data_IF_306364100392
#
_entry.id   IF_306364100392
#
_cell.length_a   1.000
_cell.length_b   1.000
_cell.length_c   1.000
_cell.angle_alpha   90.00
_cell.angle_beta   90.00
_cell.angle_gamma   90.00
#
_symmetry.space_group_name_H-M   'P 1'
#
loop_
_entity.id
_entity.type
_entity.pdbx_description
1 polymer ?
#
# COMPACT_ATOMS: atom_id res chain seq x y z
N UNK A 1 -5.65 43.43 -27.87
CA UNK A 1 -4.04 43.14 -28.12
C UNK A 1 -3.44 42.40 -27.16
N UNK A 2 -3.23 40.91 -27.68
CA UNK A 2 -3.18 39.99 -26.55
C UNK A 2 -1.29 40.69 -25.69
N UNK A 3 -1.46 40.80 -24.64
CA UNK A 3 0.24 41.17 -24.29
C UNK A 3 0.97 39.60 -24.10
N UNK A 4 2.23 39.94 -24.56
CA UNK A 4 3.09 38.99 -24.11
C UNK A 4 3.14 38.11 -22.60
N UNK A 5 3.25 36.65 -22.76
CA UNK A 5 3.28 36.49 -20.89
C UNK A 5 3.93 37.27 -20.03
N UNK A 6 5.36 37.84 -20.37
CA UNK A 6 6.42 38.78 -19.93
C UNK A 6 6.27 40.13 -19.63
N UNK A 7 4.62 40.57 -20.32
CA UNK A 7 4.18 41.96 -20.56
C UNK A 7 2.84 41.96 -19.74
N UNK A 8 2.21 40.65 -19.38
CA UNK A 8 1.43 40.45 -18.32
C UNK A 8 2.17 40.06 -16.99
N UNK A 9 3.24 39.52 -16.51
CA UNK A 9 3.72 39.45 -15.76
C UNK A 9 4.41 40.69 -14.72
N UNK A 10 4.95 41.79 -15.55
CA UNK A 10 5.48 42.67 -15.56
C UNK A 10 3.91 43.78 -14.85
N UNK A 11 2.78 43.60 -15.56
CA UNK A 11 2.02 44.54 -14.70
C UNK A 11 1.35 44.20 -13.49
N UNK A 12 1.42 42.35 -13.11
CA UNK A 12 1.05 41.98 -12.41
C UNK A 12 1.97 42.49 -10.98
N UNK A 13 3.64 42.30 -11.00
CA UNK A 13 4.87 42.94 -10.60
C UNK A 13 4.34 44.28 -10.26
N UNK A 14 3.89 45.33 -11.30
CA UNK A 14 3.72 46.38 -10.36
C UNK A 14 2.27 47.10 -9.77
N UNK A 15 1.33 46.39 -9.13
CA UNK A 15 0.39 46.87 -8.84
C UNK A 15 -1.11 45.67 -9.20
N UNK A 16 -1.06 44.50 -9.59
CA UNK A 16 -2.58 43.54 -10.03
C UNK A 16 -3.24 43.77 -8.51
N UNK A 17 -4.29 43.63 -8.77
CA UNK A 17 -5.05 43.17 -7.11
C UNK A 17 -5.55 42.00 -8.18
N UNK A 18 -6.74 41.70 -6.76
CA UNK A 18 -6.94 40.05 -6.50
C UNK A 18 -7.50 39.25 -7.97
N UNK A 19 -8.55 40.10 -8.57
CA UNK A 19 -9.24 39.81 -10.00
C UNK A 19 -8.10 39.83 -10.62
N UNK A 20 -7.15 40.21 -11.23
CA UNK A 20 -5.92 40.05 -12.31
C UNK A 20 -5.09 38.54 -11.86
N UNK A 21 -4.89 38.60 -10.22
CA UNK A 21 -4.51 37.30 -9.89
C UNK A 21 -5.51 35.97 -10.02
N UNK A 22 -6.49 36.07 -10.48
CA UNK A 22 -7.44 35.21 -10.80
C UNK A 22 -7.76 35.10 -12.01
N UNK A 23 -7.23 35.94 -12.87
CA UNK A 23 -7.06 36.03 -14.80
C UNK A 23 -5.86 35.28 -14.69
N UNK A 24 -4.44 35.48 -14.10
CA UNK A 24 -3.30 35.34 -14.59
C UNK A 24 -3.29 33.74 -14.09
N UNK A 25 -3.76 33.11 -13.31
CA UNK A 25 -3.94 31.96 -12.60
C UNK A 25 -4.53 30.86 -13.90
N UNK A 26 -5.46 31.68 -14.32
CA UNK A 26 -6.65 30.99 -15.35
C UNK A 26 -5.58 31.15 -17.03
N UNK A 27 -4.79 31.74 -17.05
CA UNK A 27 -4.31 32.07 -18.02
C UNK A 27 -2.73 31.26 -17.70
N UNK A 28 -2.03 31.37 -16.73
CA UNK A 28 -1.36 30.41 -16.28
C UNK A 28 -1.29 28.57 -16.98
N UNK A 29 -2.77 28.05 -16.67
CA UNK A 29 -2.98 26.90 -16.68
C UNK A 29 -3.28 26.74 -18.42
N UNK A 30 -3.32 27.69 -19.31
CA UNK A 30 -3.25 27.32 -20.10
C UNK A 30 -2.16 27.59 -21.45
N UNK A 31 -0.99 27.98 -20.22
CA UNK A 31 0.20 28.05 -21.39
C UNK A 31 0.60 26.16 -21.29
N UNK A 32 1.63 26.64 -22.74
CA UNK A 32 1.93 25.09 -23.50
C UNK A 32 3.32 25.13 -22.42
N UNK A 33 4.09 24.07 -21.92
CA UNK A 33 5.04 23.10 -21.55
C UNK A 33 6.46 24.57 -21.60
N UNK A 34 6.73 24.55 -22.83
CA UNK A 34 7.63 25.72 -23.61
C UNK A 34 7.16 26.83 -22.81
N UNK A 35 5.99 27.30 -22.96
CA UNK A 35 5.55 29.03 -22.65
C UNK A 35 6.04 29.07 -21.02
N UNK A 36 5.18 27.65 -20.35
CA UNK A 36 5.39 28.26 -18.97
C UNK A 36 6.94 27.72 -18.28
N UNK A 37 7.37 27.41 -19.03
CA UNK A 37 9.33 27.12 -18.70
C UNK A 37 10.03 28.50 -18.97
N UNK A 38 9.76 29.33 -20.05
CA UNK A 38 10.33 30.70 -20.48
C UNK A 38 9.77 31.58 -19.64
N UNK A 39 8.61 31.32 -19.01
CA UNK A 39 7.99 31.86 -17.82
C UNK A 39 8.81 31.79 -16.82
N UNK A 40 8.77 30.81 -16.07
CA UNK A 40 10.02 30.17 -15.07
C UNK A 40 11.15 30.85 -15.26
N UNK A 41 12.20 30.70 -16.54
CA UNK A 41 13.21 31.51 -16.73
C UNK A 41 13.07 33.24 -16.26
N UNK A 42 12.29 33.63 -17.16
CA UNK A 42 12.55 35.37 -17.28
C UNK A 42 11.81 35.13 -15.23
N UNK A 43 11.15 34.60 -14.68
CA UNK A 43 11.04 35.29 -12.98
C UNK A 43 12.42 34.69 -12.31
N UNK A 44 12.82 33.54 -12.53
CA UNK A 44 14.32 33.42 -11.69
C UNK A 44 15.16 34.28 -12.08
N UNK A 45 15.31 34.99 -13.05
CA UNK A 45 16.03 36.03 -14.15
C UNK A 45 15.78 37.25 -12.94
N UNK A 46 14.62 37.82 -12.61
CA UNK A 46 14.10 38.82 -11.45
C UNK A 46 14.26 38.46 -10.68
N UNK A 47 14.83 37.69 -9.77
CA UNK A 47 14.77 37.61 -7.84
C UNK A 47 15.20 38.46 -6.98
N UNK A 48 16.16 39.49 -7.97
CA UNK A 48 16.57 40.24 -7.02
C UNK A 48 15.74 41.82 -6.75
N UNK A 49 14.43 41.66 -7.67
CA UNK A 49 13.82 42.97 -7.30
C UNK A 49 12.66 42.54 -6.34
N UNK A 50 11.42 43.04 -5.96
CA UNK A 50 10.61 43.12 -4.73
C UNK A 50 9.84 42.19 -5.74
N UNK A 51 9.35 41.31 -5.21
CA UNK A 51 8.25 40.13 -6.22
C UNK A 51 7.23 40.17 -5.35
N UNK A 52 6.12 40.16 -6.07
CA UNK A 52 5.08 39.33 -5.85
C UNK A 52 5.07 38.40 -5.48
N UNK A 53 5.38 37.54 -3.78
CA UNK A 53 5.25 36.08 -3.39
C UNK A 53 4.11 35.44 -3.92
N UNK A 54 3.40 35.75 -3.95
CA UNK A 54 2.32 35.04 -4.29
C UNK A 54 1.59 34.20 -5.53
N UNK A 55 2.83 34.44 -6.21
CA UNK A 55 2.53 33.74 -7.61
C UNK A 55 3.98 32.47 -7.54
N UNK A 56 5.01 32.52 -6.56
CA UNK A 56 5.78 31.46 -6.64
C UNK A 56 4.97 30.02 -6.90
N UNK A 57 4.42 30.02 -6.26
CA UNK A 57 3.32 28.37 -6.07
C UNK A 57 2.57 27.88 -7.81
N UNK A 58 2.52 29.23 -8.61
CA UNK A 58 2.13 29.00 -9.93
C UNK A 58 3.06 28.36 -10.87
N UNK A 59 4.21 29.71 -10.52
CA UNK A 59 5.42 29.22 -11.23
C UNK A 59 6.41 28.17 -11.46
N UNK A 60 6.11 27.80 -10.17
CA UNK A 60 6.75 26.44 -10.32
C UNK A 60 6.49 24.79 -10.61
N UNK A 61 5.39 25.40 -10.89
CA UNK A 61 3.99 23.89 -12.02
C UNK A 61 4.65 23.39 -12.93
N UNK A 62 5.66 24.39 -13.93
CA UNK A 62 6.14 23.60 -14.91
C UNK A 62 6.90 21.93 -14.48
N UNK A 63 6.92 21.08 -14.81
CA UNK A 63 7.71 19.73 -14.88
C UNK A 63 8.57 19.47 -15.77
N UNK A 64 9.43 18.31 -14.97
CA UNK A 64 10.47 18.02 -15.74
C UNK A 64 11.93 18.20 -15.68
N UNK A 65 12.88 17.73 -16.01
CA UNK A 65 14.44 17.52 -15.90
C UNK A 65 14.54 19.43 -16.61
N UNK A 66 14.11 20.11 -17.37
CA UNK A 66 14.50 21.54 -17.77
C UNK A 66 13.96 22.55 -16.74
N UNK A 67 12.67 21.78 -16.17
CA UNK A 67 12.78 23.18 -14.64
C UNK A 67 13.32 23.09 -13.43
N UNK A 68 13.57 21.55 -13.53
CA UNK A 68 14.47 21.09 -12.20
C UNK A 68 15.77 21.79 -12.58
N UNK A 69 16.49 21.81 -13.74
CA UNK A 69 17.90 22.45 -13.85
C UNK A 69 17.54 23.95 -13.84
N UNK A 70 16.96 24.64 -14.12
CA UNK A 70 16.30 26.08 -14.23
C UNK A 70 16.72 26.10 -12.48
N UNK A 71 15.85 26.12 -11.79
CA UNK A 71 15.80 25.81 -10.08
C UNK A 71 17.41 25.43 -9.77
N UNK A 72 18.02 24.46 -9.66
CA UNK A 72 18.67 24.22 -9.45
C UNK A 72 20.19 25.06 -9.67
N UNK A 73 19.80 25.63 -11.36
CA UNK A 73 21.02 27.17 -11.87
C UNK A 73 20.53 27.91 -10.41
N UNK A 74 19.39 28.53 -10.09
CA UNK A 74 19.07 29.73 -9.59
C UNK A 74 19.32 29.40 -7.87
N UNK A 75 18.99 28.09 -7.32
CA UNK A 75 19.89 27.80 -6.05
C UNK A 75 21.37 28.55 -6.01
N UNK A 76 22.02 27.62 -6.93
CA UNK A 76 23.21 27.79 -6.77
C UNK A 76 23.98 29.60 -6.74
N UNK A 77 23.17 30.27 -7.57
CA UNK A 77 23.46 31.67 -7.93
C UNK A 77 23.17 32.62 -6.49
N UNK A 78 21.81 32.11 -6.30
CA UNK A 78 21.38 32.75 -5.12
C UNK A 78 21.78 32.29 -3.70
N UNK A 79 22.29 33.01 -2.40
CA UNK A 79 22.98 32.42 -1.58
C UNK A 79 22.27 33.10 -0.29
N UNK A 80 21.15 33.68 -0.63
CA UNK A 80 21.04 34.56 0.41
C UNK A 80 19.57 34.20 1.40
N UNK A 81 19.45 33.44 2.01
CA UNK A 81 18.66 32.73 3.13
C UNK A 81 17.03 32.73 1.93
N UNK A 82 16.51 33.65 2.22
CA UNK A 82 15.40 34.13 1.67
C UNK A 82 14.97 33.93 0.39
N UNK A 83 15.90 33.45 -0.54
CA UNK A 83 15.54 33.25 -1.92
C UNK A 83 16.12 31.41 -1.96
N UNK A 84 16.65 31.01 -0.97
CA UNK A 84 16.45 29.39 -0.77
C UNK A 84 15.65 29.08 0.26
N UNK A 85 14.65 29.38 0.87
CA UNK A 85 13.60 29.29 1.21
C UNK A 85 12.16 29.48 0.16
N UNK A 86 12.72 30.50 -0.99
CA UNK A 86 11.15 30.18 -1.89
C UNK A 86 11.61 28.99 -2.52
N UNK A 87 12.83 29.32 -3.16
CA UNK A 87 13.02 27.83 -3.88
C UNK A 87 12.89 25.91 -3.93
N UNK A 88 13.81 25.99 -2.82
CA UNK A 88 13.44 24.73 -2.40
C UNK A 88 12.08 24.20 -2.21
N UNK A 89 11.06 24.53 -2.27
CA UNK A 89 9.56 24.38 -1.98
C UNK A 89 9.10 23.83 -3.29
N UNK A 90 10.11 24.80 -4.30
CA UNK A 90 9.57 24.46 -6.20
C UNK A 90 10.45 23.56 -6.47
N UNK A 91 11.56 23.52 -6.42
CA UNK A 91 12.28 22.02 -6.45
C UNK A 91 11.47 21.10 -6.16
N UNK A 92 10.99 21.18 -4.92
CA UNK A 92 9.80 19.72 -4.80
C UNK A 92 8.85 19.23 -5.35
N UNK A 93 8.54 19.82 -6.53
CA UNK A 93 7.76 19.62 -7.42
C UNK A 93 7.68 19.13 -8.54
N UNK A 94 9.03 20.00 -8.86
CA UNK A 94 10.12 18.97 -10.10
C UNK A 94 9.89 17.17 -9.67
N UNK A 95 10.16 16.53 -8.62
CA UNK A 95 10.04 15.39 -8.01
C UNK A 95 11.20 14.18 -8.71
N UNK A 96 12.41 15.27 -8.78
CA UNK A 96 13.28 14.54 -9.39
C UNK A 96 14.42 14.03 -8.18
N UNK A 97 14.75 12.76 -8.63
CA UNK A 97 15.32 11.49 -7.48
C UNK A 97 16.70 12.16 -6.81
N UNK A 98 17.52 13.27 -7.27
CA UNK A 98 18.58 13.82 -7.38
C UNK A 98 18.08 15.30 -6.23
N UNK A 99 16.85 15.92 -6.31
CA UNK A 99 17.17 16.80 -5.68
C UNK A 99 15.97 16.36 -4.32
N UNK A 100 15.54 15.27 -4.25
CA UNK A 100 15.30 14.72 -2.92
C UNK A 100 16.17 14.21 -1.82
N UNK A 101 17.39 14.25 -2.10
CA UNK A 101 18.76 14.12 -1.50
C UNK A 101 19.29 15.45 -0.90
N UNK A 102 19.35 16.18 -1.94
CA UNK A 102 19.29 17.61 -1.47
C UNK A 102 18.76 18.42 -0.82
N UNK A 103 17.20 18.14 -0.77
CA UNK A 103 16.14 18.59 0.30
C UNK A 103 16.07 17.93 1.40
N UNK A 104 16.36 16.64 1.39
CA UNK A 104 16.84 16.41 3.01
C UNK A 104 18.26 16.53 3.62
N UNK A 105 19.20 16.45 3.05
CA UNK A 105 20.26 17.35 3.61
C UNK A 105 20.52 18.40 4.13
N UNK A 106 19.40 19.67 3.29
CA UNK A 106 19.33 20.57 3.89
C UNK A 106 18.23 20.85 5.17
N UNK A 107 17.68 20.21 5.25
CA UNK A 107 16.33 20.43 6.08
C UNK A 107 17.07 18.97 7.97
N UNK A 108 18.08 18.01 7.09
CA UNK A 108 18.74 17.78 8.33
C UNK A 108 19.73 18.39 9.05
N UNK A 109 20.44 18.85 8.14
CA UNK A 109 21.53 19.66 8.75
C UNK A 109 21.31 21.23 9.87
N UNK A 110 22.31 21.60 10.67
CA UNK A 110 22.07 22.33 11.45
C UNK A 110 21.75 23.63 10.55
N UNK A 111 20.66 24.87 11.27
CA UNK A 111 21.40 26.22 10.31
C UNK A 111 19.67 26.73 10.72
N UNK A 112 19.19 27.60 9.80
CA UNK A 112 18.32 28.58 10.02
C UNK A 112 16.94 28.24 9.82
N UNK A 113 15.99 27.84 11.04
CA UNK A 113 15.03 27.04 11.00
C UNK A 113 13.53 27.15 9.83
N UNK A 114 13.98 28.75 9.01
CA UNK A 114 13.09 28.63 8.05
C UNK A 114 13.63 27.91 6.70
N UNK A 115 14.51 28.08 6.51
CA UNK A 115 15.41 27.24 5.27
C UNK A 115 15.09 25.37 5.81
N UNK A 116 15.60 25.11 6.99
CA UNK A 116 15.12 23.81 7.59
C UNK A 116 13.42 23.51 7.08
N UNK A 117 12.74 24.17 7.46
CA UNK A 117 11.06 23.87 6.57
C UNK A 117 10.78 23.86 5.32
N UNK A 118 12.07 25.56 4.93
CA UNK A 118 11.27 25.38 3.67
C UNK A 118 11.91 23.77 2.51
N UNK A 119 13.18 23.53 3.26
CA UNK A 119 13.50 22.46 2.83
C UNK A 119 12.56 20.90 2.67
N UNK A 120 11.89 20.60 3.99
CA UNK A 120 10.75 19.73 4.27
C UNK A 120 9.63 20.57 3.65
N UNK A 121 9.11 21.62 3.14
CA UNK A 121 7.73 21.56 2.54
C UNK A 121 8.24 21.16 0.75
N UNK A 122 9.42 21.34 0.20
CA UNK A 122 9.62 20.64 -0.78
C UNK A 122 10.39 19.01 -0.79
N UNK A 123 10.48 18.47 0.28
CA UNK A 123 10.14 17.21 0.38
C UNK A 123 8.81 16.85 0.29
N UNK A 124 7.89 17.73 1.29
CA UNK A 124 6.24 17.14 1.07
C UNK A 124 5.67 17.31 -0.18
N UNK A 125 6.42 18.43 -1.08
CA UNK A 125 5.39 18.58 -2.07
C UNK A 125 5.76 17.40 -3.38
N UNK A 126 7.26 16.42 -3.47
CA UNK A 126 7.03 15.79 -3.95
C UNK A 126 6.92 14.02 -2.93
N UNK A 127 6.19 14.19 -1.84
CA UNK A 127 6.20 12.99 -1.17
C UNK A 127 6.03 12.16 -1.83
N UNK A 128 4.83 11.63 -2.81
CA UNK A 128 4.60 10.45 -3.65
C UNK A 128 5.37 9.77 -4.42
N UNK A 129 6.82 10.65 -4.61
CA UNK A 129 7.51 10.41 -6.16
C UNK A 129 9.29 9.90 -5.08
N UNK A 130 9.19 10.50 -4.25
CA UNK A 130 10.58 10.10 -3.92
C UNK A 130 10.49 8.36 -3.13
N UNK A 131 11.82 8.02 -3.17
CA UNK A 131 12.07 6.19 -2.22
C UNK A 131 12.07 6.03 -1.01
N UNK A 132 10.93 5.53 -0.76
CA UNK A 132 10.09 4.93 0.28
C UNK A 132 11.51 5.14 1.80
N UNK A 133 12.00 4.22 1.06
CA UNK A 133 13.05 3.90 2.35
C UNK A 133 14.00 5.16 2.85
N UNK A 134 14.47 5.76 2.06
CA UNK A 134 15.33 7.48 2.17
C UNK A 134 14.47 8.43 2.97
N UNK A 135 13.57 8.69 2.11
CA UNK A 135 12.34 9.33 2.70
C UNK A 135 11.50 9.21 3.89
N UNK A 136 11.30 7.80 4.59
CA UNK A 136 11.30 7.42 5.68
C UNK A 136 12.82 7.85 6.48
N UNK A 137 13.53 7.12 6.13
CA UNK A 137 14.53 7.78 7.13
C UNK A 137 14.88 9.02 7.55
N UNK A 138 14.58 9.42 6.39
CA UNK A 138 14.73 11.43 6.69
C UNK A 138 13.74 11.63 8.08
N UNK A 139 12.05 11.49 7.38
CA UNK A 139 11.37 11.77 8.39
C UNK A 139 11.89 11.76 9.30
N UNK A 140 12.23 10.60 10.25
CA UNK A 140 12.22 9.54 10.96
C UNK A 140 13.21 10.39 12.11
N UNK A 141 14.53 10.74 11.10
CA UNK A 141 15.59 11.89 11.80
C UNK A 141 14.91 13.00 12.29
N UNK A 142 14.20 14.21 11.07
CA UNK A 142 13.34 14.94 12.15
C UNK A 142 12.54 14.57 12.62
N UNK A 143 11.73 14.10 12.96
CA UNK A 143 10.80 13.64 13.91
C UNK A 143 11.25 13.56 15.65
N UNK A 144 12.85 13.47 15.51
CA UNK A 144 13.66 13.62 16.83
C UNK A 144 14.33 14.74 17.21
N UNK A 145 14.00 16.07 16.06
CA UNK A 145 15.05 17.37 16.04
C UNK A 145 14.34 18.38 17.12
N UNK A 146 15.18 18.73 17.62
CA UNK A 146 15.09 19.89 18.63
C UNK A 146 14.08 20.98 18.53
N UNK A 147 13.55 21.57 17.25
CA UNK A 147 12.90 22.41 16.73
C UNK A 147 11.55 21.73 16.79
N UNK A 148 10.45 21.60 17.53
CA UNK A 148 9.48 21.07 17.51
C UNK A 148 8.58 20.81 16.98
N UNK A 149 8.91 22.50 15.71
CA UNK A 149 7.62 22.89 15.00
C UNK A 149 8.10 21.58 13.99
N UNK A 150 9.38 21.41 13.31
CA UNK A 150 9.72 20.85 12.25
C UNK A 150 9.39 19.53 12.75
N UNK A 151 9.76 19.04 13.90
CA UNK A 151 9.54 17.57 14.06
C UNK A 151 8.20 17.12 14.14
N UNK A 152 7.20 18.08 14.12
CA UNK A 152 5.87 18.02 14.38
C UNK A 152 5.45 17.44 12.62
N UNK A 153 6.06 19.00 12.17
CA UNK A 153 5.51 18.68 10.46
C UNK A 153 6.31 17.77 9.77
N UNK A 154 7.52 17.00 10.36
CA UNK A 154 7.62 15.47 9.88
C UNK A 154 7.06 14.37 10.04
N UNK A 155 6.43 14.23 11.30
CA UNK A 155 5.60 13.50 11.99
C UNK A 155 3.92 13.46 10.94
N UNK A 156 3.97 14.12 10.90
CA UNK A 156 2.49 14.53 9.76
C UNK A 156 2.96 13.83 8.48
N UNK A 157 3.84 14.04 7.87
CA UNK A 157 4.52 13.55 6.76
C UNK A 157 4.57 12.05 7.10
N UNK A 158 5.35 11.50 7.74
CA UNK A 158 5.63 10.60 7.97
C UNK A 158 4.11 9.72 8.36
N UNK A 159 3.02 10.16 8.85
CA UNK A 159 1.92 9.45 8.32
C UNK A 159 0.99 9.63 7.37
N UNK A 160 1.43 10.17 6.31
CA UNK A 160 1.35 9.86 4.76
C UNK A 160 1.84 8.84 4.37
N UNK A 161 2.92 8.72 4.63
CA UNK A 161 3.89 7.28 3.97
C UNK A 161 2.76 6.11 3.80
N UNK A 162 3.14 4.99 2.84
CA UNK A 162 2.58 3.96 2.84
C UNK A 162 2.87 3.43 4.05
N UNK A 163 1.81 2.59 4.63
CA UNK A 163 2.35 2.16 6.29
C UNK A 163 3.08 2.85 6.98
N UNK A 164 2.56 3.86 7.79
CA UNK A 164 3.02 4.50 8.25
C UNK A 164 3.03 4.60 10.09
N UNK A 165 2.75 3.71 10.34
CA UNK A 165 2.71 2.82 11.70
C UNK A 165 3.94 2.48 11.80
N UNK A 166 4.95 1.19 11.01
CA UNK A 166 5.97 0.99 11.59
C UNK A 166 7.18 2.59 12.05
N UNK A 167 7.00 3.46 10.90
CA UNK A 167 7.42 4.72 11.66
C UNK A 167 7.24 5.24 13.16
N UNK A 168 5.94 5.62 12.84
CA UNK A 168 5.38 6.16 13.96
C UNK A 168 5.60 5.13 15.32
N UNK A 169 5.81 4.21 15.45
CA UNK A 169 5.88 3.50 16.26
C UNK A 169 7.60 3.45 16.60
N UNK A 170 8.25 3.33 15.80
CA UNK A 170 9.50 3.22 16.21
C UNK A 170 10.20 5.08 16.67
N UNK A 171 9.09 5.34 15.44
CA UNK A 171 9.70 7.44 16.44
C UNK A 171 9.14 7.40 18.10
N UNK A 172 7.83 6.81 18.61
CA UNK A 172 6.82 6.93 19.70
C UNK A 172 7.92 6.25 20.61
N UNK A 173 8.61 5.16 20.01
CA UNK A 173 9.89 4.68 21.20
C UNK A 173 11.13 5.03 21.66
N UNK A 174 11.10 6.25 20.89
CA UNK A 174 12.53 7.14 20.97
C UNK A 174 12.60 8.27 22.67
N UNK A 175 13.42 7.88 23.69
CA UNK A 175 13.57 8.55 24.88
C UNK A 175 14.20 10.25 24.50
N UNK A 176 13.15 11.03 25.09
CA UNK A 176 13.07 12.56 25.54
C UNK A 176 12.92 13.11 24.10
N UNK A 177 11.89 12.65 23.73
CA UNK A 177 10.79 13.49 23.02
C UNK A 177 11.02 14.19 23.58
N UNK A 178 10.25 15.59 22.83
CA UNK A 178 9.60 17.21 23.23
C UNK A 178 8.10 16.05 23.27
N UNK A 179 6.93 16.61 24.40
CA UNK A 179 6.02 17.20 24.95
C UNK A 179 4.79 16.84 23.70
N UNK A 180 5.13 18.18 22.96
CA UNK A 180 4.42 18.46 21.57
C UNK A 180 4.10 17.50 20.29
N UNK A 181 5.70 16.92 20.34
CA UNK A 181 5.76 15.90 19.58
C UNK A 181 5.54 14.42 20.00
N UNK A 182 6.05 14.22 20.94
CA UNK A 182 4.84 12.86 21.39
C UNK A 182 3.31 12.67 21.79
N UNK A 183 2.57 14.13 22.02
CA UNK A 183 1.52 14.23 21.77
C UNK A 183 0.80 14.15 20.58
N UNK A 184 1.34 15.02 19.08
CA UNK A 184 1.53 14.60 18.14
C UNK A 184 1.67 12.88 17.24
N UNK A 185 2.43 12.76 18.05
CA UNK A 185 2.39 11.04 17.83
C UNK A 185 1.10 10.30 18.02
N UNK A 186 1.12 10.38 19.09
CA UNK A 186 -0.21 9.44 19.68
C UNK A 186 -1.34 10.25 18.72
N UNK A 187 -1.67 11.03 18.35
CA UNK A 187 -2.94 11.40 17.16
C UNK A 187 -2.54 10.35 16.20
N UNK A 188 -1.36 10.59 15.45
CA UNK A 188 -1.33 10.28 14.65
C UNK A 188 -1.42 8.63 14.54
N UNK A 189 -0.45 8.15 15.07
CA UNK A 189 -0.98 6.72 15.53
C UNK A 189 -2.31 6.32 15.63
N UNK A 190 -3.14 6.98 16.30
CA UNK A 190 -4.52 6.40 16.72
C UNK A 190 -5.37 6.63 15.10
N UNK A 191 -4.97 7.84 14.59
CA UNK A 191 -5.33 7.69 13.14
C UNK A 191 -4.70 7.00 12.18
N UNK A 192 -3.59 6.46 12.32
CA UNK A 192 -2.90 5.36 11.25
C UNK A 192 -3.82 4.06 11.99
N UNK A 193 -4.28 3.51 12.91
CA UNK A 193 -5.12 2.25 13.52
C UNK A 193 -5.75 1.62 12.14
N UNK A 194 -5.17 0.74 10.92
CA UNK A 194 -6.06 -0.35 10.47
C UNK A 194 -7.18 -0.67 10.87
N UNK A 195 -8.18 -1.33 10.12
CA UNK A 195 -9.45 -1.93 10.99
C UNK A 195 -9.37 -3.41 11.12
N UNK A 196 -9.63 -3.67 12.42
CA UNK A 196 -9.19 -4.82 13.16
C UNK A 196 -9.80 -5.61 11.93
N UNK A 197 -8.76 -7.02 11.71
CA UNK A 197 -9.43 -8.03 10.38
C UNK A 197 -10.06 -9.35 11.24
N UNK A 198 -11.28 -9.71 10.16
CA UNK A 198 -11.60 -10.82 10.99
C UNK A 198 -11.26 -12.15 9.57
N UNK A 199 -10.46 -12.74 10.06
CA UNK A 199 -10.55 -14.40 8.85
C UNK A 199 -11.36 -15.33 9.20
N UNK A 200 -11.78 -15.63 8.20
CA UNK A 200 -12.99 -16.59 8.14
C UNK A 200 -12.42 -17.82 7.42
N UNK A 201 -12.67 -19.08 7.67
CA UNK A 201 -11.72 -20.09 7.18
C UNK A 201 -12.86 -21.39 7.83
N UNK A 202 -12.45 -22.24 6.91
CA UNK A 202 -13.47 -23.91 7.31
C UNK A 202 -13.34 -24.22 8.72
N UNK A 203 -11.91 -24.32 8.76
CA UNK A 203 -11.71 -24.85 10.27
C UNK A 203 -11.30 -26.54 10.11
N UNK A 204 -10.94 -27.48 11.14
CA UNK A 204 -10.60 -28.80 11.20
C UNK A 204 -12.15 -29.06 12.32
N UNK A 205 -12.40 -30.45 12.10
CA UNK A 205 -13.10 -30.77 13.15
C UNK A 205 -12.85 -30.19 14.59
N UNK A 206 -14.44 -30.36 15.33
CA UNK A 206 -14.01 -29.47 16.76
C UNK A 206 -13.54 -28.13 16.51
N UNK A 207 -13.88 -27.15 15.52
CA UNK A 207 -13.50 -25.92 15.17
C UNK A 207 -11.84 -25.90 15.54
N UNK A 208 -11.06 -26.56 15.45
CA UNK A 208 -9.34 -26.45 15.48
C UNK A 208 -9.02 -25.64 14.28
N UNK A 209 -7.99 -24.56 14.33
CA UNK A 209 -7.35 -23.34 13.12
C UNK A 209 -5.82 -24.23 13.00
N UNK A 210 -5.61 -24.51 11.54
CA UNK A 210 -4.08 -25.03 11.72
C UNK A 210 -3.16 -23.63 12.03
N UNK A 211 -2.38 -24.34 12.09
CA UNK A 211 -1.20 -23.26 12.65
C UNK A 211 -0.73 -22.47 11.90
N UNK A 212 -0.71 -22.89 10.52
CA UNK A 212 -0.34 -21.62 9.27
C UNK A 212 -0.82 -20.70 9.57
N UNK A 213 -2.14 -20.31 9.89
CA UNK A 213 -3.52 -19.38 10.42
C UNK A 213 -3.22 -18.96 11.37
N UNK A 214 -2.57 -19.64 12.54
CA UNK A 214 -2.31 -18.77 13.86
C UNK A 214 -0.92 -17.93 13.46
N UNK A 215 -0.26 -18.00 12.51
CA UNK A 215 1.10 -17.68 12.71
C UNK A 215 0.65 -16.64 11.78
N UNK A 216 -0.05 -16.71 10.50
CA UNK A 216 -0.47 -15.72 9.92
C UNK A 216 -1.00 -14.52 10.34
N UNK A 217 -1.88 -14.72 11.21
CA UNK A 217 -2.95 -13.88 12.37
C UNK A 217 -1.71 -13.04 13.18
N UNK A 218 -0.51 -14.07 13.80
CA UNK A 218 0.32 -13.22 14.51
C UNK A 218 1.12 -12.45 13.99
N UNK A 219 1.60 -12.75 13.26
CA UNK A 219 2.53 -11.51 11.81
C UNK A 219 2.07 -10.52 11.42
N UNK A 220 0.27 -10.95 10.80
CA UNK A 220 -0.59 -9.52 10.67
C UNK A 220 -0.52 -8.93 11.57
N UNK A 221 -0.82 -9.57 12.77
CA UNK A 221 -1.26 -7.99 14.03
C UNK A 221 -0.29 -7.47 14.53
N UNK A 222 1.34 -8.15 14.62
CA UNK A 222 2.70 -7.44 14.42
C UNK A 222 2.60 -6.20 13.21
N UNK A 223 2.72 -6.85 12.36
CA UNK A 223 2.64 -5.51 10.73
C UNK A 223 1.78 -4.99 10.60
N UNK A 224 0.85 -5.13 10.81
CA UNK A 224 -0.50 -4.15 10.69
C UNK A 224 -0.57 -2.97 12.33
N UNK A 225 -0.34 -3.82 13.28
CA UNK A 225 -1.08 -3.45 14.43
C UNK A 225 -2.29 -3.25 14.56
N UNK A 226 -3.21 -3.69 14.16
CA UNK A 226 -4.58 -3.88 14.36
C UNK A 226 -5.03 -5.58 15.18
N UNK A 227 -5.89 -5.69 15.50
CA UNK A 227 -6.40 -6.63 16.21
C UNK A 227 -6.53 -7.66 15.15
N UNK A 228 -6.39 -8.93 15.16
CA UNK A 228 -6.82 -10.12 14.40
C UNK A 228 -7.32 -11.10 14.70
N UNK A 229 -8.55 -11.41 14.48
CA UNK A 229 -9.32 -12.21 15.10
C UNK A 229 -9.44 -13.68 14.14
N UNK A 230 -9.61 -14.95 14.72
CA UNK A 230 -9.94 -15.84 13.79
C UNK A 230 -10.96 -16.64 14.06
N UNK A 231 -11.86 -16.67 12.93
CA UNK A 231 -13.38 -17.51 13.00
C UNK A 231 -13.26 -19.22 11.93
N UNK A 232 -13.33 -20.28 12.63
CA UNK A 232 -13.47 -21.52 11.91
C UNK A 232 -14.81 -21.77 12.01
N UNK A 233 -15.22 -21.76 10.71
CA UNK A 233 -17.10 -21.77 10.32
C UNK A 233 -17.71 -23.05 11.29
N UNK A 234 -16.31 -24.37 11.41
CA UNK A 234 -16.89 -25.54 12.44
C UNK A 234 -16.79 -24.67 14.23
N UNK A 235 -16.82 -23.65 14.19
CA UNK A 235 -16.80 -23.26 15.59
C UNK A 235 -17.92 -22.36 15.83
N UNK A 236 -18.85 -23.10 16.49
CA UNK A 236 -20.29 -22.54 16.96
C UNK A 236 -19.42 -21.18 18.10
N UNK A 237 -18.98 -21.09 18.97
CA UNK A 237 -18.57 -20.34 20.02
C UNK A 237 -17.64 -19.02 19.46
N UNK A 238 -17.29 -19.15 18.01
CA UNK A 238 -16.00 -18.24 17.66
C UNK A 238 -16.35 -16.54 18.17
N UNK A 239 -17.56 -15.91 18.20
CA UNK A 239 -17.43 -14.53 18.88
C UNK A 239 -17.31 -14.76 20.02
N UNK A 240 -17.24 -15.10 20.86
CA UNK A 240 -17.00 -15.12 22.72
C UNK A 240 -15.85 -14.53 22.86
N UNK A 241 -14.97 -14.43 21.97
CA UNK A 241 -13.20 -13.68 22.60
C UNK A 241 -13.37 -12.65 22.07
N UNK A 242 -14.31 -12.07 21.17
CA UNK A 242 -14.58 -10.67 20.66
C UNK A 242 -15.14 -10.06 21.05
N UNK A 243 -16.33 -10.64 22.24
CA UNK A 243 -16.99 -9.98 23.20
C UNK A 243 -16.35 -9.18 24.14
N UNK A 244 -15.11 -9.46 24.52
CA UNK A 244 -14.10 -8.91 25.75
C UNK A 244 -13.68 -7.73 25.17
N UNK A 245 -13.66 -7.01 24.01
CA UNK A 245 -12.93 -5.65 23.59
C UNK A 245 -14.62 -5.00 23.30
N UNK A 246 -14.11 -3.47 23.03
CA UNK A 246 -15.46 -2.39 22.65
C UNK A 246 -15.35 -3.02 21.34
N UNK A 247 -16.50 -2.88 20.31
CA UNK A 247 -17.08 -3.14 18.74
C UNK A 247 -15.83 -1.97 18.32
N UNK A 248 -15.09 -2.21 17.33
CA UNK A 248 -14.58 -0.93 16.11
C UNK A 248 -14.62 -1.51 15.05
N UNK A 249 -14.70 -0.71 14.13
CA UNK A 249 -14.20 -1.04 12.47
C UNK A 249 -13.49 -2.37 12.46
N UNK A 250 -13.95 -3.56 11.94
CA UNK A 250 -13.48 -5.03 11.31
C UNK A 250 -13.54 -4.86 10.07
N UNK A 251 -12.67 -5.79 9.17
CA UNK A 251 -12.83 -6.32 7.74
C UNK A 251 -12.84 -7.66 8.05
N UNK A 252 -14.08 -8.22 7.12
CA UNK A 252 -14.16 -9.69 7.31
C UNK A 252 -13.32 -10.31 5.98
N UNK A 253 -12.49 -11.04 6.15
CA UNK A 253 -11.56 -11.94 5.23
C UNK A 253 -11.61 -12.82 4.74
N UNK A 254 -12.42 -13.51 3.59
CA UNK A 254 -12.98 -15.26 3.53
C UNK A 254 -12.09 -15.62 2.89
N UNK A 255 -10.95 -16.90 3.89
CA UNK A 255 -9.98 -17.35 3.46
C UNK A 255 -10.14 -18.90 2.91
N UNK A 256 -11.28 -18.51 1.27
CA UNK A 256 -11.72 -19.40 0.78
C UNK A 256 -11.21 -19.42 -0.51
N UNK A 257 -11.01 -20.50 -1.10
CA UNK A 257 -10.57 -20.67 -2.72
C UNK A 257 -11.57 -20.50 -3.82
N UNK A 258 -12.37 -21.10 -3.41
CA UNK A 258 -14.01 -21.29 -4.13
C UNK A 258 -14.96 -20.81 -3.97
N UNK A 259 -15.54 -20.33 -4.81
CA UNK A 259 -17.13 -19.96 -4.08
C UNK A 259 -18.41 -20.76 -3.55
N UNK A 260 -18.05 -21.74 -2.64
CA UNK A 260 -18.87 -22.93 -2.22
C UNK A 260 -19.78 -22.55 -1.18
N UNK A 261 -20.71 -23.70 -0.86
CA UNK A 261 -21.72 -23.08 -0.17
C UNK A 261 -21.47 -22.35 0.99
N UNK A 262 -20.09 -22.05 1.46
CA UNK A 262 -19.44 -21.61 2.79
C UNK A 262 -19.17 -20.00 2.35
N UNK A 263 -19.11 -19.88 1.29
CA UNK A 263 -18.67 -18.60 0.98
C UNK A 263 -20.29 -17.71 0.92
N UNK A 264 -21.21 -18.74 0.11
CA UNK A 264 -22.12 -18.23 0.02
C UNK A 264 -23.48 -17.52 0.84
N UNK A 265 -23.84 -18.60 1.91
CA UNK A 265 -24.36 -18.87 2.80
C UNK A 265 -23.50 -18.56 4.56
N UNK A 266 -22.56 -18.97 4.75
CA UNK A 266 -22.05 -19.17 6.26
C UNK A 266 -21.06 -17.71 6.55
N UNK A 267 -20.41 -17.06 5.23
CA UNK A 267 -19.83 -16.10 5.46
C UNK A 267 -20.65 -14.84 6.07
N UNK A 268 -21.90 -14.50 5.00
CA UNK A 268 -23.31 -13.36 5.45
C UNK A 268 -23.61 -14.05 6.62
N UNK A 269 -23.99 -14.94 6.96
CA UNK A 269 -24.42 -15.34 8.16
C UNK A 269 -23.18 -14.76 9.18
N UNK A 270 -22.13 -15.11 9.67
CA UNK A 270 -20.94 -14.90 10.53
C UNK A 270 -21.35 -13.15 10.31
N UNK A 271 -21.07 -12.59 9.02
CA UNK A 271 -20.86 -11.39 8.96
C UNK A 271 -22.22 -10.51 9.93
N UNK A 272 -23.88 -11.19 9.15
CA UNK A 272 -25.06 -10.53 10.06
C UNK A 272 -24.68 -10.97 11.39
N UNK A 273 -23.99 -11.88 12.15
CA UNK A 273 -23.98 -12.03 13.63
C UNK A 273 -22.95 -10.89 14.12
N UNK A 274 -21.80 -10.74 13.81
CA UNK A 274 -20.76 -9.62 14.06
C UNK A 274 -21.79 -8.34 14.22
N UNK A 275 -22.33 -7.95 13.10
CA UNK A 275 -22.99 -6.81 13.03
C UNK A 275 -24.04 -6.27 14.11
N UNK A 276 -24.48 -7.31 14.57
CA UNK A 276 -25.87 -7.94 15.81
C UNK A 276 -25.33 -7.43 16.68
N UNK A 277 -23.84 -7.62 16.87
CA UNK A 277 -23.34 -7.45 18.47
C UNK A 277 -22.67 -5.59 18.34
N UNK A 278 -22.80 -5.07 17.40
CA UNK A 278 -21.99 -3.77 17.35
C UNK A 278 -20.86 -3.60 16.38
N UNK A 279 -20.87 -4.52 16.00
CA UNK A 279 -19.14 -4.03 14.74
C UNK A 279 -19.74 -3.81 13.55
N UNK A 280 -19.19 -2.23 13.08
CA UNK A 280 -19.00 -1.98 12.17
C UNK A 280 -18.04 -2.80 10.70
N UNK A 281 -18.66 -3.96 10.01
CA UNK A 281 -18.10 -5.06 9.87
C UNK A 281 -18.66 -4.73 8.15
N UNK A 282 -16.97 -4.37 7.01
CA UNK A 282 -16.89 -4.69 6.01
C UNK A 282 -16.46 -5.90 5.91
N UNK A 283 -17.10 -6.69 4.67
CA UNK A 283 -17.09 -8.04 4.26
C UNK A 283 -15.99 -7.97 2.59
N UNK A 284 -15.18 -8.28 2.49
CA UNK A 284 -14.14 -8.60 1.16
C UNK A 284 -14.90 -9.94 0.55
N UNK A 285 -14.29 -9.64 -0.80
CA UNK A 285 -14.77 -11.35 -1.82
C UNK A 285 -13.72 -12.28 -1.18
N UNK A 286 -14.20 -13.49 -0.86
CA UNK A 286 -13.00 -14.77 -0.83
C UNK A 286 -11.76 -14.41 -1.39
N UNK A 287 -10.61 -14.81 -0.88
CA UNK A 287 -9.63 -14.99 -1.40
C UNK A 287 -9.37 -15.56 -2.79
N UNK A 288 -9.47 -16.53 -2.85
CA UNK A 288 -9.84 -17.03 -4.25
C UNK A 288 -10.38 -16.02 -5.37
N UNK A 289 -10.52 -15.11 -5.10
CA UNK A 289 -11.02 -13.96 -6.19
C UNK A 289 -10.38 -12.59 -6.43
N UNK A 290 -9.24 -12.49 -5.49
CA UNK A 290 -8.44 -11.82 -5.63
C UNK A 290 -7.56 -12.04 -6.84
N UNK A 291 -7.34 -10.29 -6.78
CA UNK A 291 -6.81 -10.37 -8.54
C UNK A 291 -5.11 -10.83 -8.55
N UNK A 292 -4.35 -10.03 -7.50
CA UNK A 292 -3.00 -10.43 -6.88
C UNK A 292 -2.63 -12.03 -6.42
N UNK A 293 -3.63 -12.91 -5.86
CA UNK A 293 -3.61 -13.58 -5.34
C UNK A 293 -3.45 -14.78 -6.56
N UNK A 294 -4.54 -14.56 -7.38
CA UNK A 294 -4.64 -15.51 -8.04
C UNK A 294 -3.59 -15.22 -9.50
N UNK A 295 -2.93 -14.21 -9.47
CA UNK A 295 -1.52 -13.91 -10.19
C UNK A 295 -0.47 -14.70 -9.87
N UNK A 296 -0.13 -14.98 -8.26
CA UNK A 296 0.54 -15.49 -7.76
C UNK A 296 0.59 -17.38 -8.44
N UNK A 297 -0.70 -17.53 -7.99
CA UNK A 297 -0.93 -19.05 -8.75
C UNK A 297 -0.59 -19.46 -9.77
N UNK A 298 -0.79 -18.05 -10.75
CA UNK A 298 -0.80 -18.65 -12.64
C UNK A 298 0.24 -18.71 -12.46
N UNK A 299 1.21 -17.74 -12.10
CA UNK A 299 2.90 -17.29 -12.16
C UNK A 299 3.81 -18.28 -11.31
N UNK A 300 3.34 -18.87 -10.69
CA UNK A 300 3.88 -20.90 -9.96
C UNK A 300 3.50 -21.82 -10.90
N UNK A 301 2.83 -21.48 -11.29
CA UNK A 301 2.13 -22.81 -12.11
C UNK A 301 2.65 -22.55 -13.61
N UNK A 302 2.69 -21.24 -13.79
CA UNK A 302 3.54 -21.64 -15.61
C UNK A 302 5.11 -21.51 -15.25
N UNK A 303 5.76 -21.66 -14.06
CA UNK A 303 6.90 -21.91 -13.82
C UNK A 303 7.04 -23.87 -13.75
N UNK A 304 5.50 -24.25 -12.63
CA UNK A 304 6.07 -26.03 -13.24
C UNK A 304 6.47 -26.09 -14.29
N UNK A 305 5.27 -25.66 -15.53
CA UNK A 305 5.24 -25.96 -16.84
C UNK A 305 6.57 -25.75 -17.67
N UNK A 306 7.38 -24.67 -17.21
CA UNK A 306 8.60 -24.96 -17.91
C UNK A 306 9.70 -25.36 -17.00
N UNK A 307 9.47 -25.97 -16.50
CA UNK A 307 10.16 -27.27 -16.06
C UNK A 307 9.48 -29.09 -16.38
N UNK A 308 8.11 -28.66 -16.75
CA UNK A 308 7.75 -29.91 -17.88
C UNK A 308 7.18 -30.33 -17.25
N UNK A 309 5.96 -29.76 -15.65
CA UNK A 309 5.28 -30.69 -15.28
C UNK A 309 3.70 -30.51 -15.43
N UNK A 310 3.04 -30.94 -15.79
CA UNK A 310 1.57 -30.67 -16.19
C UNK A 310 0.69 -30.21 -14.83
N UNK A 311 0.23 -29.14 -14.40
CA UNK A 311 -0.57 -29.20 -13.28
C UNK A 311 -1.80 -29.50 -13.50
N UNK A 312 -2.64 -30.33 -12.07
CA UNK A 312 -3.60 -30.84 -12.08
C UNK A 312 -4.61 -29.74 -10.58
N UNK A 313 -4.89 -29.13 -10.80
CA UNK A 313 -5.94 -29.03 -9.79
C UNK A 313 -6.51 -29.33 -8.67
N UNK A 314 -6.94 -29.37 -7.58
CA UNK A 314 -7.69 -30.16 -7.31
C UNK A 314 -8.75 -30.03 -5.97
N UNK A 315 -9.87 -29.85 -6.14
CA UNK A 315 -10.95 -29.16 -5.35
C UNK A 315 -11.47 -30.17 -4.33
N UNK A 316 -12.52 -29.18 -3.35
CA UNK A 316 -13.73 -30.21 -2.94
C UNK A 316 -14.53 -30.13 -3.82
N UNK A 317 -15.33 -31.36 -3.89
CA UNK A 317 -16.96 -31.62 -4.64
C UNK A 317 -17.54 -29.85 -4.21
N UNK A 318 -17.78 -30.05 -5.07
CA UNK A 318 -18.45 -27.77 -5.60
C UNK A 318 -20.29 -28.00 -5.80
N UNK A 319 -21.56 -27.75 -5.92
CA UNK A 319 -22.44 -27.40 -5.88
C UNK A 319 -23.07 -26.20 -5.97
N UNK A 320 -23.92 -25.90 -7.41
CA UNK A 320 -24.68 -24.82 -7.77
C UNK A 320 -23.55 -23.97 -9.15
N UNK A 321 -24.28 -23.46 -10.36
CA UNK A 321 -23.68 -22.97 -11.37
C UNK A 321 -22.65 -21.71 -11.06
N UNK A 322 -23.06 -20.83 -10.14
CA UNK A 322 -22.07 -20.22 -9.63
C UNK A 322 -20.09 -21.10 -9.61
N UNK A 323 -20.28 -22.45 -8.45
CA UNK A 323 -19.23 -22.46 -8.24
C UNK A 323 -18.75 -23.63 -9.73
N UNK A 324 -19.28 -23.92 -10.54
CA UNK A 324 -19.23 -24.14 -11.78
C UNK A 324 -18.59 -23.58 -13.01
N UNK A 325 -19.02 -22.33 -13.09
CA UNK A 325 -18.33 -21.35 -13.45
C UNK A 325 -17.10 -20.50 -13.23
N UNK A 326 -17.22 -20.56 -11.73
CA UNK A 326 -15.64 -20.30 -10.83
C UNK A 326 -14.82 -21.25 -11.64
N UNK A 327 -15.01 -22.17 -11.78
CA UNK A 327 -13.57 -23.49 -11.84
C UNK A 327 -13.67 -23.44 -13.58
N UNK A 328 -14.29 -23.36 -13.94
CA UNK A 328 -14.46 -23.16 -15.36
C UNK A 328 -13.13 -21.63 -15.57
N UNK A 329 -13.77 -20.57 -15.08
CA UNK A 329 -12.86 -19.33 -14.85
C UNK A 329 -11.46 -19.59 -14.96
N UNK A 330 -11.49 -20.32 -13.75
CA UNK A 330 -10.03 -20.88 -13.31
C UNK A 330 -9.13 -21.75 -14.16
N UNK A 331 -9.83 -22.88 -14.83
CA UNK A 331 -9.07 -23.52 -16.13
C UNK A 331 -8.72 -22.82 -17.04
N UNK A 332 -9.75 -21.60 -17.44
CA UNK A 332 -9.19 -20.91 -18.50
C UNK A 332 -8.07 -19.51 -18.22
N UNK A 333 -8.06 -19.59 -16.99
CA UNK A 333 -7.16 -18.60 -16.21
C UNK A 333 -5.39 -19.28 -16.14
N UNK A 334 -5.72 -20.36 -15.82
CA UNK A 334 -4.45 -20.72 -14.94
C UNK A 334 -3.98 -22.10 -16.08
N UNK A 335 -4.87 -22.00 -17.00
CA UNK A 335 -4.42 -23.41 -18.13
C UNK A 335 -4.02 -24.69 -17.87
N UNK A 336 -4.99 -24.90 -17.09
CA UNK A 336 -4.98 -26.18 -16.30
C UNK A 336 -6.23 -26.85 -15.60
N UNK A 337 -6.47 -28.09 -16.11
CA UNK A 337 -8.01 -29.18 -15.73
C UNK A 337 -7.73 -28.58 -13.89
N UNK A 338 -8.89 -28.77 -13.83
CA UNK A 338 -9.70 -28.61 -12.35
C UNK A 338 -10.70 -29.81 -12.12
N UNK A 339 -10.23 -30.52 -11.38
CA UNK A 339 -10.93 -31.63 -10.88
C UNK A 339 -11.57 -31.89 -9.79
N UNK A 340 -12.83 -32.06 -9.09
CA UNK A 340 -13.13 -32.33 -7.74
C UNK A 340 -12.48 -33.89 -6.93
N UNK A 341 -12.24 -33.22 -6.32
CA UNK A 341 -11.21 -34.30 -5.32
C UNK A 341 -12.31 -36.18 -5.27
N UNK A 342 -12.07 -36.91 -5.14
CA UNK A 342 -12.03 -38.02 -5.13
C UNK A 342 -10.84 -38.89 -4.37
N UNK A 343 -11.69 -39.98 -4.35
CA UNK A 343 -10.52 -40.99 -3.84
C UNK A 343 -9.60 -41.17 -4.78
N UNK A 344 -7.97 -41.40 -4.04
CA UNK A 344 -6.83 -41.04 -5.07
C UNK A 344 -6.62 -42.60 -5.79
N UNK A 345 -7.25 -43.44 -5.89
CA UNK A 345 -7.46 -44.90 -6.58
C UNK A 345 -8.41 -43.84 -8.26
N UNK A 346 -8.77 -43.18 -8.33
CA UNK A 346 -10.04 -43.09 -8.94
C UNK A 346 -9.60 -41.53 -9.97
N UNK A 347 -8.35 -40.99 -9.41
CA UNK A 347 -7.63 -39.74 -9.93
C UNK A 347 -7.11 -40.79 -11.17
N UNK A 348 -7.53 -39.89 -12.68
CA UNK A 348 -6.65 -40.07 -13.90
C UNK A 348 -5.17 -39.30 -13.74
N UNK A 349 -4.30 -40.41 -13.27
CA UNK A 349 -2.78 -39.82 -13.92
C UNK A 349 -2.27 -40.95 -14.65
N UNK A 350 -1.36 -40.15 -15.78
CA UNK A 350 -1.18 -40.85 -16.44
C UNK A 350 0.42 -41.11 -15.97
N UNK A 351 0.71 -42.09 -15.97
CA UNK A 351 2.49 -42.36 -15.39
C UNK A 351 3.78 -42.57 -16.06
N UNK A 352 3.22 -41.90 -17.30
CA UNK A 352 4.49 -41.72 -18.55
C UNK A 352 4.49 -40.21 -18.70
N UNK A 353 3.97 -39.57 -18.24
CA UNK A 353 3.82 -37.62 -18.56
C UNK A 353 4.06 -37.31 -16.48
N UNK A 354 4.78 -36.43 -16.51
CA UNK A 354 5.71 -35.61 -15.49
C UNK A 354 4.10 -34.83 -14.85
N UNK A 355 3.77 -35.11 -14.07
CA UNK A 355 2.68 -34.57 -13.39
C UNK A 355 2.81 -33.24 -12.34
N UNK A 356 1.82 -32.32 -12.00
CA UNK A 356 1.78 -31.80 -10.46
C UNK A 356 0.57 -31.80 -10.08
N UNK A 357 0.39 -32.21 -9.56
CA UNK A 357 -1.26 -32.29 -8.04
C UNK A 357 -0.91 -31.08 -7.05
N UNK A 358 -2.16 -30.35 -7.53
CA UNK A 358 -2.52 -28.78 -6.90
C UNK A 358 -3.50 -28.71 -6.31
N UNK A 359 -3.18 -29.12 -4.91
CA UNK A 359 -4.75 -29.17 -3.82
C UNK A 359 -5.36 -27.31 -3.98
N UNK A 360 -6.15 -27.08 -3.91
CA UNK A 360 -6.80 -25.41 -3.85
C UNK A 360 -6.88 -25.66 -2.37
N UNK A 361 -6.10 -25.94 -1.44
CA UNK A 361 -6.28 -25.86 -0.11
C UNK A 361 -5.29 -25.00 0.49
N UNK A 362 -5.97 -24.14 1.17
CA UNK A 362 -4.75 -22.60 1.90
C UNK A 362 -4.05 -23.12 2.74
N UNK A 363 -4.49 -23.71 3.77
CA UNK A 363 -4.05 -24.59 4.77
C UNK A 363 -3.79 -25.81 4.36
N UNK A 364 -3.83 -27.25 5.40
CA UNK A 364 -3.30 -28.11 5.42
C UNK A 364 -4.82 -28.58 6.02
N UNK A 365 -5.35 -29.55 5.16
CA UNK A 365 -7.07 -30.22 5.05
C UNK A 365 -7.08 -31.99 4.78
N UNK A 366 -8.29 -32.25 4.49
CA UNK A 366 -8.42 -33.87 4.35
C UNK A 366 -7.65 -33.89 3.07
N UNK A 367 -7.93 -33.41 1.87
CA UNK A 367 -7.26 -33.58 0.67
C UNK A 367 -6.03 -33.83 0.69
N UNK A 368 -5.34 -32.17 1.06
CA UNK A 368 -3.77 -32.38 1.02
C UNK A 368 -3.11 -33.45 2.00
N UNK A 369 -3.89 -34.03 3.29
CA UNK A 369 -3.19 -35.21 4.14
C UNK A 369 -3.67 -36.38 3.18
N UNK A 370 -4.93 -36.47 2.17
CA UNK A 370 -4.79 -37.95 2.07
C UNK A 370 -3.93 -37.86 0.66
N UNK A 371 -3.49 -36.70 -0.06
CA UNK A 371 -2.23 -36.95 -1.00
C UNK A 371 -1.30 -37.09 -0.52
N UNK A 372 -0.39 -36.90 0.33
CA UNK A 372 0.83 -36.89 1.51
C UNK A 372 0.53 -38.41 1.72
N UNK A 373 -0.62 -39.12 2.15
CA UNK A 373 -0.49 -40.47 2.18
C UNK A 373 -0.49 -41.74 1.20
N UNK A 374 -0.54 -40.98 -0.08
CA UNK A 374 -1.06 -42.21 -0.90
C UNK A 374 0.82 -41.71 -1.43
N UNK A 375 1.11 -43.35 -1.79
CA UNK A 375 1.95 -44.09 -2.79
C UNK A 375 2.24 -43.06 -4.42
N UNK A 376 2.75 -42.39 -4.57
CA UNK A 376 2.32 -42.15 -6.32
C UNK A 376 3.71 -42.49 -6.70
N UNK A 377 3.10 -42.52 -8.35
CA UNK A 377 4.41 -42.37 -9.00
C UNK A 377 5.34 -41.77 -8.94
N UNK A 378 6.59 -42.08 -9.48
CA UNK A 378 8.07 -40.75 -9.51
C UNK A 378 7.46 -39.98 -10.33
N UNK A 379 6.73 -39.71 -11.65
CA UNK A 379 6.20 -39.03 -12.47
C UNK A 379 5.19 -37.81 -11.46
N UNK A 380 5.01 -38.37 -10.66
CA UNK A 380 3.69 -37.17 -9.90
C UNK A 380 4.59 -36.07 -8.62
N UNK A 381 4.77 -35.36 -8.80
CA UNK A 381 4.71 -34.14 -8.20
C UNK A 381 3.55 -33.37 -6.74
N UNK A 382 3.54 -33.19 -5.56
CA UNK A 382 2.68 -32.36 -5.29
C UNK A 382 2.90 -31.56 -4.63
N UNK A 383 2.03 -30.43 -4.57
CA UNK A 383 2.45 -29.48 -4.24
C UNK A 383 1.72 -29.25 -2.52
N UNK A 384 2.46 -29.17 -1.27
CA UNK A 384 1.89 -29.04 -0.30
C UNK A 384 1.09 -27.51 0.07
N UNK A 385 -0.14 -27.49 0.79
CA UNK A 385 -1.29 -26.14 0.93
C UNK A 385 -0.56 -25.57 0.63
N UNK A 386 -1.33 -24.29 -0.20
CA UNK A 386 -0.42 -22.80 -0.71
C UNK A 386 0.13 -22.22 0.85
N UNK A 387 -0.58 -21.95 1.42
CA UNK A 387 0.64 -21.46 3.11
C UNK A 387 1.58 -22.10 3.67
N UNK A 388 1.68 -23.26 3.37
CA UNK A 388 3.36 -23.96 3.64
C UNK A 388 4.07 -23.12 2.65
N UNK A 389 4.07 -23.06 1.77
CA UNK A 389 5.02 -22.39 0.12
C UNK A 389 5.49 -20.95 0.82
N UNK A 390 6.28 -20.64 1.01
CA UNK A 390 7.09 -19.42 1.40
C UNK A 390 6.09 -17.84 0.35
N UNK A 391 6.68 -18.09 -0.60
CA UNK A 391 5.98 -17.29 -1.75
C UNK A 391 4.24 -17.28 -1.39
N UNK A 392 3.59 -18.03 -1.13
CA UNK A 392 2.33 -17.93 -1.09
C UNK A 392 2.08 -17.14 -0.14
N UNK A 393 2.61 -18.09 1.45
CA UNK A 393 2.56 -17.10 2.58
C UNK A 393 2.63 -15.78 2.29
N UNK A 394 3.99 -15.09 2.11
CA UNK A 394 4.52 -13.95 1.79
C UNK A 394 3.13 -12.77 0.99
N UNK A 395 3.07 -13.44 0.14
CA UNK A 395 1.76 -12.89 -1.26
C UNK A 395 1.04 -12.22 -0.53
N UNK A 396 -0.10 -13.31 0.28
CA UNK A 396 -0.89 -13.47 1.30
C UNK A 396 -0.55 -12.01 2.08
N UNK A 397 0.81 -12.29 3.20
CA UNK A 397 0.84 -11.63 4.45
C UNK A 397 0.84 -10.45 3.79
N UNK A 398 1.79 -10.30 2.40
CA UNK A 398 1.77 -8.39 2.05
C UNK A 398 0.34 -7.63 1.51
N UNK A 399 -0.35 -8.70 1.03
CA UNK A 399 -1.92 -8.38 0.74
C UNK A 399 -2.58 -8.05 1.36
N UNK A 400 -3.20 -8.39 2.98
CA UNK A 400 -3.25 -8.20 3.69
C UNK A 400 -2.92 -7.36 4.92
N UNK A 401 -1.87 -7.64 4.66
CA UNK A 401 -1.21 -6.02 5.34
C UNK A 401 -1.36 -4.58 5.02
N UNK A 402 -1.70 -4.57 3.65
CA UNK A 402 -1.78 -3.60 2.80
C UNK A 402 -3.52 -3.01 2.53
N UNK A 403 -4.57 -4.11 3.44
CA UNK A 403 -6.01 -3.71 3.86
C UNK A 403 -5.93 -2.65 4.45
N UNK A 404 -6.67 -1.45 4.03
CA UNK A 404 -7.02 -0.29 4.94
C UNK A 404 -7.90 -0.80 6.43
#
# INVERSE_FOLDING_TARGET
MELSASQWLEELVNGGDLLQRQELSRYYQQLDQNQALQLLAWWLGQLDKEQDLSLIDLLGRPKGEEAAELLRAALLRNKDDWHLELLMPLLGYQRETLDFFFLANQALQPGPLALRRAALEGVARGLSSWPLKPLRHCLMQLGKDLQPVLAIEAVDLLARLPRPRQGLNALASTPGLDPSVAERLVRRRAAATPTDLLLVLHGRAGGSIPAEIHQLAAELQIERGGRVFLQALTDEQAPMQALNFPPAPITLVPLFQLPGQHVQFDVPAIAAHWRSHGWPLRRLPFLGAWPLWQQAIGSALQAARTEGLRPLLLHHPLSGSLAFRYVQLLEQRFEAPCQPWCEPAQLYIDPTEPQLLVPLAIAANQISAALQATDWPAAVQLWPPLLQQQHFYSSLLKQLVSLP
#
